data_IF_015452112012
#
_entry.id   IF_015452112012
#
_cell.length_a   1.000
_cell.length_b   1.000
_cell.length_c   1.000
_cell.angle_alpha   90.00
_cell.angle_beta   90.00
_cell.angle_gamma   90.00
#
_symmetry.space_group_name_H-M   'P 1'
#
loop_
_entity.id
_entity.type
_entity.pdbx_description
1 polymer ?
#
# COMPACT_ATOMS: atom_id res chain seq x y z
N UNK A 1 13.51 2.88 -24.69
CA UNK A 1 14.97 3.97 -24.07
C UNK A 1 14.60 5.14 -23.76
N UNK A 2 13.81 5.51 -24.22
CA UNK A 2 12.71 6.77 -23.21
C UNK A 2 11.66 6.50 -21.95
N UNK A 3 10.82 5.45 -22.08
CA UNK A 3 10.15 5.02 -20.88
C UNK A 3 10.60 4.38 -20.21
N UNK A 4 11.53 3.56 -20.69
CA UNK A 4 12.67 2.53 -19.23
C UNK A 4 13.37 4.34 -18.54
N UNK A 5 14.09 4.72 -19.03
CA UNK A 5 14.53 5.75 -17.81
C UNK A 5 13.35 6.67 -17.15
N UNK A 6 12.21 7.00 -17.83
CA UNK A 6 11.00 7.70 -16.95
C UNK A 6 10.51 6.72 -15.98
N UNK A 7 10.61 5.14 -15.97
CA UNK A 7 10.06 4.28 -15.38
C UNK A 7 11.16 4.22 -13.94
N UNK A 8 12.22 4.35 -14.13
CA UNK A 8 13.59 4.36 -13.37
C UNK A 8 13.95 5.45 -12.76
N UNK A 9 13.13 6.55 -13.23
CA UNK A 9 13.53 8.14 -12.41
C UNK A 9 12.01 7.89 -11.42
N UNK A 10 10.83 7.30 -11.89
CA UNK A 10 10.11 7.38 -10.83
C UNK A 10 10.66 6.40 -9.87
N UNK A 11 10.95 5.33 -10.08
CA UNK A 11 11.43 4.33 -8.99
C UNK A 11 12.58 4.94 -8.04
N UNK A 12 13.46 6.05 -8.43
CA UNK A 12 14.28 6.67 -7.76
C UNK A 12 13.73 7.42 -6.96
N UNK A 13 12.90 8.13 -7.61
CA UNK A 13 11.73 9.58 -6.71
C UNK A 13 11.33 9.00 -5.45
N UNK A 14 10.80 7.35 -5.78
CA UNK A 14 9.70 6.80 -4.40
C UNK A 14 10.92 6.33 -3.75
N UNK A 15 12.27 5.93 -3.91
CA UNK A 15 12.91 5.30 -3.17
C UNK A 15 13.60 6.28 -2.14
N UNK A 16 13.70 7.59 -2.65
CA UNK A 16 14.26 8.76 -1.92
C UNK A 16 12.97 8.98 -1.27
N UNK A 17 11.70 9.78 -1.72
CA UNK A 17 10.82 9.67 -0.31
C UNK A 17 10.86 8.62 0.72
N UNK A 18 10.75 7.71 0.17
CA UNK A 18 10.57 6.57 1.34
C UNK A 18 11.94 6.61 2.67
N UNK A 19 13.02 7.16 1.93
CA UNK A 19 14.08 6.99 2.79
C UNK A 19 14.16 8.38 3.55
N UNK A 20 13.05 9.61 2.75
CA UNK A 20 12.88 10.48 3.87
C UNK A 20 11.58 10.46 4.62
N UNK A 21 10.94 9.68 4.89
CA UNK A 21 9.43 9.37 5.14
C UNK A 21 10.20 9.63 6.73
N UNK A 22 9.18 10.58 7.49
CA UNK A 22 9.72 10.99 9.44
C UNK A 22 8.76 9.76 10.21
N UNK A 23 7.69 9.31 9.88
CA UNK A 23 7.14 8.39 10.78
C UNK A 23 6.12 7.29 9.39
N UNK A 24 6.17 5.88 10.14
CA UNK A 24 5.13 5.31 9.38
C UNK A 24 4.27 5.57 8.42
N UNK A 25 3.24 6.39 8.96
CA UNK A 25 1.91 6.69 8.38
C UNK A 25 2.54 7.69 7.32
N UNK A 26 3.69 8.22 6.95
CA UNK A 26 4.25 8.94 5.64
C UNK A 26 4.37 7.60 4.96
N UNK A 27 4.79 6.89 5.45
CA UNK A 27 5.54 5.83 4.35
C UNK A 27 4.53 5.04 4.44
N UNK A 28 3.75 4.42 4.97
CA UNK A 28 2.23 3.83 4.31
C UNK A 28 1.43 4.62 3.03
N UNK A 29 1.50 5.91 3.93
CA UNK A 29 0.93 6.64 2.44
C UNK A 29 1.68 6.64 0.92
N UNK A 30 2.97 7.16 1.27
CA UNK A 30 4.00 7.22 0.28
C UNK A 30 3.67 5.75 -0.87
N UNK A 31 4.19 4.82 -0.22
CA UNK A 31 3.94 3.36 -0.71
C UNK A 31 3.00 2.99 -1.36
N UNK A 32 1.86 3.58 -0.66
CA UNK A 32 0.58 3.14 -1.44
C UNK A 32 0.26 3.80 -2.60
N UNK A 33 0.39 5.39 -2.89
CA UNK A 33 0.59 6.17 -4.03
C UNK A 33 1.28 5.17 -4.83
N UNK A 34 2.88 4.87 -4.92
CA UNK A 34 3.38 4.53 -5.53
C UNK A 34 2.82 3.04 -6.13
N UNK A 35 2.52 2.16 -5.06
CA UNK A 35 2.33 1.22 -5.47
C UNK A 35 0.37 0.75 -6.32
N UNK A 36 -0.29 1.54 -6.49
CA UNK A 36 -1.17 2.15 -7.22
C UNK A 36 -0.73 2.77 -9.13
N UNK A 37 0.02 3.68 -8.77
CA UNK A 37 0.85 4.12 -10.05
C UNK A 37 1.30 3.04 -10.83
N UNK A 38 2.37 2.36 -10.10
CA UNK A 38 2.84 1.62 -10.69
C UNK A 38 2.74 -0.24 -11.31
N UNK A 39 1.04 -0.55 -10.48
CA UNK A 39 0.58 -1.66 -10.54
C UNK A 39 -0.59 -1.47 -11.26
N UNK A 40 -1.23 -0.05 -12.09
CA UNK A 40 -2.33 0.53 -12.17
C UNK A 40 -3.38 -0.25 -11.42
N UNK A 41 -3.44 -0.41 -10.14
CA UNK A 41 -4.46 -0.46 -9.01
C UNK A 41 -5.78 0.03 -8.65
N UNK A 42 -6.46 0.05 -8.73
CA UNK A 42 -7.59 0.67 -7.79
C UNK A 42 -7.36 1.18 -6.33
N UNK A 43 -6.72 0.08 -6.14
CA UNK A 43 -6.02 0.52 -4.67
C UNK A 43 -5.15 -0.55 -4.05
N UNK A 44 -4.43 0.14 -3.26
CA UNK A 44 -3.19 -0.58 -2.22
C UNK A 44 -3.54 -0.30 -1.07
N UNK A 45 -3.17 -1.49 0.10
CA UNK A 45 -3.13 -1.55 1.49
C UNK A 45 -2.13 -1.73 1.94
N UNK A 46 -1.98 -1.54 3.48
CA UNK A 46 -0.96 -2.07 3.69
C UNK A 46 -1.44 -3.02 5.04
N UNK A 47 -1.22 -4.27 5.21
CA UNK A 47 -1.75 -5.09 6.06
C UNK A 47 -0.51 -6.07 6.87
N UNK A 48 -0.94 -4.93 8.50
CA UNK A 48 0.13 -5.50 9.43
C UNK A 48 -0.10 -6.86 10.09
N UNK A 49 0.99 -8.20 10.24
CA UNK A 49 0.49 -9.36 10.86
C UNK A 49 0.84 -8.91 12.06
N UNK A 50 -0.33 -8.78 13.26
CA UNK A 50 -0.27 -9.23 15.04
C UNK A 50 -0.49 -10.14 15.43
N UNK A 51 0.73 -11.41 15.76
CA UNK A 51 0.18 -12.63 15.82
C UNK A 51 -0.39 -13.47 14.71
N UNK A 52 -1.70 -13.89 15.29
CA UNK A 52 -2.90 -14.48 14.15
C UNK A 52 -3.92 -13.23 14.19
N UNK A 53 -3.43 -12.44 14.12
CA UNK A 53 -4.40 -10.88 13.47
C UNK A 53 -4.32 -10.33 12.30
N UNK A 54 -4.77 -10.16 11.39
CA UNK A 54 -4.40 -9.34 10.29
C UNK A 54 -5.09 -7.48 10.60
N UNK A 55 -4.36 -6.43 10.85
CA UNK A 55 -4.32 -5.34 10.75
C UNK A 55 -4.26 -4.25 9.52
N UNK A 56 -5.34 -3.85 8.68
CA UNK A 56 -5.01 -3.07 8.00
C UNK A 56 -5.09 -1.96 8.33
N UNK A 57 -3.75 -0.81 8.82
CA UNK A 57 -3.00 -0.51 9.11
C UNK A 57 -2.95 0.82 8.38
N UNK A 58 -3.22 0.72 6.46
CA UNK A 58 -3.31 1.90 6.02
C UNK A 58 -3.98 1.35 4.73
N UNK A 59 -5.12 2.51 3.80
CA UNK A 59 -5.38 2.07 2.56
C UNK A 59 -5.08 3.31 2.23
N UNK A 60 -4.89 3.20 0.42
CA UNK A 60 -5.46 4.33 -0.11
C UNK A 60 -5.92 3.49 -1.60
N UNK A 61 -7.04 3.97 -2.18
CA UNK A 61 -8.14 3.62 -2.97
C UNK A 61 -9.31 4.80 -3.23
N UNK A 62 -9.56 4.29 -4.87
CA UNK A 62 -10.98 4.91 -5.00
C UNK A 62 -11.97 5.03 -4.05
N UNK A 63 -12.17 3.78 -3.63
CA UNK A 63 -13.95 3.59 -2.42
C UNK A 63 -12.92 2.93 -1.25
N UNK A 64 -13.32 3.34 -0.10
CA UNK A 64 -12.98 2.49 1.36
C UNK A 64 -13.34 1.18 1.20
N UNK A 65 -12.61 0.18 1.69
CA UNK A 65 -12.42 -1.09 1.93
C UNK A 65 -12.85 -1.18 3.37
N UNK A 66 -11.46 -1.82 4.06
CA UNK A 66 -10.88 -1.89 5.48
C UNK A 66 -10.19 -1.31 6.05
N UNK A 67 -9.37 -0.06 5.94
CA UNK A 67 -8.67 0.63 7.05
C UNK A 67 -9.10 0.73 8.49
N UNK A 68 -8.29 0.63 9.38
CA UNK A 68 -8.60 0.46 10.61
C UNK A 68 -9.14 -1.07 11.20
N UNK A 69 -9.61 -1.79 10.40
CA UNK A 69 -10.24 -3.65 10.80
C UNK A 69 -9.10 -4.29 11.24
N UNK A 70 -9.67 -5.51 11.91
CA UNK A 70 -8.60 -6.06 12.32
C UNK A 70 -9.78 -7.81 11.80
N UNK A 71 -8.76 -8.72 11.34
CA UNK A 71 -9.09 -9.62 10.76
C UNK A 71 -8.45 -10.68 12.07
N UNK A 72 -9.16 -12.19 11.78
CA UNK A 72 -8.63 -12.97 12.18
C UNK A 72 -7.58 -13.86 10.79
N UNK A 73 -5.89 -14.04 11.13
CA UNK A 73 -5.43 -14.57 9.51
C UNK A 73 -5.81 -15.40 8.87
N UNK A 74 -6.35 -16.65 9.62
CA UNK A 74 -7.14 -17.32 9.01
C UNK A 74 -8.65 -16.72 7.84
N UNK A 75 -8.57 -16.36 8.37
CA UNK A 75 -10.22 -15.49 7.70
C UNK A 75 -9.30 -14.22 6.26
N UNK A 76 -8.06 -14.05 6.72
CA UNK A 76 -7.17 -13.26 5.88
C UNK A 76 -7.57 -13.42 4.35
N UNK A 77 -9.22 -14.22 3.76
CA UNK A 77 -9.27 -14.24 2.20
C UNK A 77 -10.10 -13.03 2.51
N UNK A 78 -9.96 -12.59 1.31
CA UNK A 78 -10.50 -11.33 0.71
C UNK A 78 -12.25 -11.49 0.24
N UNK A 79 -12.39 -12.97 1.11
CA UNK A 79 -14.37 -13.21 0.65
C UNK A 79 -14.67 -13.27 1.51
N UNK A 80 -15.92 -12.16 1.18
CA UNK A 80 -17.42 -11.87 1.38
C UNK A 80 -17.87 -11.00 1.31
N UNK A 81 -18.54 -10.07 0.56
CA UNK A 81 -19.90 -9.45 0.86
C UNK A 81 -19.52 -8.15 -0.05
N UNK A 82 -18.98 -7.77 -1.52
CA UNK A 82 -19.52 -7.40 -2.43
C UNK A 82 -20.10 -8.24 -3.85
#
# INVERSE_FOLDING_TARGET
MADDLQATKRLVEIIRDLCLAPSLDILMTLVGVAARELTHADGATFVLKEGDQCFYAHENSVAPLWKGQRFPLCSCNLWLGY
#
